data_IF_031382484338
#
_entry.id   IF_031382484338
#
_cell.length_a   1.000
_cell.length_b   1.000
_cell.length_c   1.000
_cell.angle_alpha   90.00
_cell.angle_beta   90.00
_cell.angle_gamma   90.00
#
_symmetry.space_group_name_H-M   'P 1'
#
loop_
_entity.id
_entity.type
_entity.pdbx_description
1 polymer ?
#
# COMPACT_ATOMS: atom_id res chain seq x y z
N UNK A 1 -21.98 -7.43 9.47
CA UNK A 1 -20.94 -8.56 9.24
C UNK A 1 -19.64 -8.12 9.55
N UNK A 2 -19.53 -8.14 11.06
CA UNK A 2 -18.20 -7.59 11.80
C UNK A 2 -17.20 -8.56 11.65
N UNK A 3 -16.65 -7.94 10.56
CA UNK A 3 -15.06 -8.75 10.39
C UNK A 3 -14.19 -7.96 11.00
N UNK A 4 -14.28 -8.12 12.34
CA UNK A 4 -12.91 -8.61 13.34
C UNK A 4 -11.99 -9.47 12.66
N UNK A 5 -11.13 -8.36 11.92
CA UNK A 5 -9.35 -8.75 11.73
C UNK A 5 -9.01 -9.33 12.74
N UNK A 6 -8.78 -10.36 12.96
CA UNK A 6 -8.34 -11.19 13.54
C UNK A 6 -6.56 -11.45 13.20
N UNK A 7 -5.21 -11.08 14.14
CA UNK A 7 -4.30 -11.26 13.43
C UNK A 7 -4.32 -12.11 12.67
N UNK A 8 -4.03 -13.34 13.05
CA UNK A 8 -4.08 -14.16 12.52
C UNK A 8 -4.72 -14.20 10.53
N UNK A 9 -5.58 -14.17 10.66
CA UNK A 9 -6.79 -13.84 9.16
C UNK A 9 -5.37 -13.29 7.94
N UNK A 10 -4.75 -12.18 8.84
CA UNK A 10 -4.22 -11.51 7.79
C UNK A 10 -2.54 -11.85 7.39
N UNK A 11 -2.52 -12.48 8.30
CA UNK A 11 -1.16 -12.98 8.37
C UNK A 11 -1.12 -14.47 7.05
N UNK A 12 -1.97 -15.18 7.68
CA UNK A 12 -2.32 -16.33 6.65
C UNK A 12 -2.46 -16.17 5.50
N UNK A 13 -3.45 -14.65 4.91
CA UNK A 13 -3.95 -14.80 3.42
C UNK A 13 -2.43 -13.91 3.15
N UNK A 14 -1.45 -13.19 3.59
CA UNK A 14 -0.16 -12.52 3.41
C UNK A 14 0.59 -13.47 2.51
N UNK A 15 0.53 -14.87 3.77
CA UNK A 15 1.62 -15.82 3.01
C UNK A 15 0.99 -16.32 2.09
N UNK A 16 -0.28 -17.02 2.25
CA UNK A 16 -0.56 -17.27 0.79
C UNK A 16 -0.47 -16.23 -0.17
N UNK A 17 -0.79 -15.18 -0.31
CA UNK A 17 -0.68 -14.32 -1.82
C UNK A 17 0.94 -13.99 -2.09
N UNK A 18 1.98 -14.62 -0.87
CA UNK A 18 3.43 -14.80 -1.34
C UNK A 18 3.61 -15.80 -2.46
N UNK A 19 2.76 -16.98 -1.93
CA UNK A 19 2.44 -17.81 -2.73
C UNK A 19 2.26 -18.05 -4.17
N UNK A 20 1.29 -16.72 -3.93
CA UNK A 20 0.64 -17.40 -5.42
C UNK A 20 1.09 -16.57 -6.53
N UNK A 21 1.74 -15.20 -5.96
CA UNK A 21 2.61 -13.93 -6.27
C UNK A 21 3.56 -14.55 -7.52
N UNK A 22 3.71 -14.48 -8.71
CA UNK A 22 5.23 -14.67 -9.46
C UNK A 22 6.16 -13.60 -9.16
N UNK A 23 6.22 -12.55 -8.53
CA UNK A 23 7.26 -11.71 -8.20
C UNK A 23 6.61 -10.76 -7.06
N UNK A 24 7.53 -9.94 -6.55
CA UNK A 24 7.45 -8.98 -5.55
C UNK A 24 6.73 -7.90 -6.01
N UNK A 25 6.71 -7.24 -7.17
CA UNK A 25 5.84 -6.35 -7.71
C UNK A 25 3.96 -6.47 -7.43
N UNK A 26 3.69 -8.16 -7.89
CA UNK A 26 2.50 -8.62 -8.19
C UNK A 26 2.08 -8.61 -6.55
N UNK A 27 2.73 -9.00 -5.86
CA UNK A 27 2.83 -9.14 -3.97
C UNK A 27 2.47 -8.08 -3.31
N UNK A 28 2.83 -7.27 -3.83
CA UNK A 28 3.11 -5.63 -3.18
C UNK A 28 1.45 -5.31 -3.40
N UNK A 29 1.02 -5.15 -5.06
CA UNK A 29 -0.44 -4.63 -5.44
C UNK A 29 -1.67 -5.45 -4.78
N UNK A 30 -1.18 -6.51 -4.56
CA UNK A 30 -2.56 -7.12 -4.26
C UNK A 30 -2.66 -6.81 -2.74
N UNK A 31 -1.51 -6.88 -1.89
CA UNK A 31 -1.39 -6.39 -0.57
C UNK A 31 -2.24 -5.12 -0.42
N UNK A 32 -1.47 -3.86 -1.46
CA UNK A 32 -1.88 -2.55 -1.05
C UNK A 32 -3.41 -2.36 -1.23
N UNK A 33 -3.98 -3.31 -2.09
CA UNK A 33 -5.41 -3.46 -2.30
C UNK A 33 -6.23 -3.93 -1.61
N UNK A 34 -5.94 -5.40 -1.27
CA UNK A 34 -6.40 -5.95 -0.02
C UNK A 34 -6.66 -5.15 1.36
N UNK A 35 -5.43 -4.30 1.84
CA UNK A 35 -5.22 -2.95 2.68
C UNK A 35 -6.37 -2.26 2.43
N UNK A 36 -6.63 -1.78 1.12
CA UNK A 36 -7.42 -0.62 0.89
C UNK A 36 -8.79 -1.01 1.27
N UNK A 37 -9.17 -2.59 0.82
CA UNK A 37 -10.36 -2.82 0.66
C UNK A 37 -10.95 -2.99 2.10
N UNK A 38 -9.75 -4.01 3.15
CA UNK A 38 -10.06 -3.78 4.72
C UNK A 38 -10.21 -2.98 5.60
N UNK A 39 -9.48 -1.68 5.16
CA UNK A 39 -9.22 -0.29 6.09
C UNK A 39 -10.82 0.18 5.68
N UNK A 40 -11.16 0.55 4.47
CA UNK A 40 -12.28 0.97 3.79
C UNK A 40 -13.84 0.64 4.70
N UNK A 41 -14.35 1.28 5.28
CA UNK A 41 -15.19 1.21 5.83
C UNK A 41 -16.50 2.41 5.73
N UNK A 42 -17.79 2.41 6.30
CA UNK A 42 -18.51 3.66 6.50
C UNK A 42 -18.35 4.93 6.29
N UNK A 43 -17.31 5.61 6.60
CA UNK A 43 -16.25 6.36 7.23
C UNK A 43 -15.84 7.09 5.85
N UNK A 44 -15.46 5.87 4.83
CA UNK A 44 -15.03 6.44 3.50
C UNK A 44 -14.35 5.23 2.77
N UNK A 45 -14.06 5.35 1.52
CA UNK A 45 -12.64 4.17 1.37
C UNK A 45 -11.27 4.59 1.51
N UNK A 46 -10.41 3.39 2.02
CA UNK A 46 -9.20 4.23 2.00
C UNK A 46 -8.01 3.66 0.78
N UNK A 47 -7.43 4.54 0.51
CA UNK A 47 -6.43 4.77 -0.76
C UNK A 47 -5.19 3.88 -0.20
N UNK A 48 -4.26 3.06 -0.77
CA UNK A 48 -3.22 2.55 0.08
C UNK A 48 -2.27 2.86 -1.31
N UNK A 49 -0.68 3.26 -1.16
CA UNK A 49 0.38 2.81 -1.90
C UNK A 49 1.55 2.08 -0.90
N UNK A 50 2.19 1.68 -1.73
CA UNK A 50 3.86 0.76 -1.02
C UNK A 50 4.48 1.75 -1.50
N UNK A 51 5.73 2.13 -1.19
CA UNK A 51 6.90 2.67 -1.11
C UNK A 51 8.04 1.63 -0.82
N UNK A 52 9.08 1.60 -1.61
CA UNK A 52 10.06 0.92 -1.21
C UNK A 52 11.53 1.89 -1.39
N UNK A 53 12.16 2.14 -0.31
CA UNK A 53 13.41 2.84 0.09
C UNK A 53 14.46 2.10 -0.02
N UNK A 54 15.63 2.47 -1.10
CA UNK A 54 16.73 1.84 -1.65
C UNK A 54 17.89 2.83 -2.11
N UNK A 55 18.80 2.67 -1.03
CA UNK A 55 19.84 3.38 -1.25
C UNK A 55 19.38 4.88 -1.29
N UNK A 56 18.84 5.54 -0.74
CA UNK A 56 18.69 6.99 -0.53
C UNK A 56 17.50 7.50 -1.83
N UNK A 57 16.98 6.44 -2.85
CA UNK A 57 15.95 6.57 -3.45
C UNK A 57 14.80 5.98 -2.71
N UNK A 58 13.25 6.52 -3.41
CA UNK A 58 11.54 5.82 -2.75
C UNK A 58 11.41 6.11 -4.26
N UNK A 59 11.03 4.74 -4.32
CA UNK A 59 10.01 4.54 -5.59
C UNK A 59 8.72 3.59 -5.03
N UNK A 60 7.64 4.06 -5.30
CA UNK A 60 6.01 3.61 -5.08
C UNK A 60 6.18 2.30 -5.93
N UNK A 61 6.20 1.23 -5.54
CA UNK A 61 6.30 -0.12 -6.08
C UNK A 61 4.83 -0.84 -6.77
N UNK A 62 3.88 -0.23 -5.40
CA UNK A 62 2.13 -0.87 -5.68
C UNK A 62 1.25 0.21 -5.03
N UNK A 63 -0.08 0.14 -5.75
CA UNK A 63 -1.17 0.95 -5.63
C UNK A 63 -2.04 0.37 -5.16
N UNK A 64 -3.40 0.67 -4.32
CA UNK A 64 -4.59 -0.01 -4.81
C UNK A 64 -5.28 0.23 -5.28
N UNK A 65 -5.17 1.36 -6.15
CA UNK A 65 -6.50 2.32 -7.04
C UNK A 65 -5.09 3.20 -7.92
N UNK A 66 -6.19 3.54 -9.36
CA UNK A 66 -5.42 4.76 -9.97
C UNK A 66 -5.19 6.31 -8.96
N UNK A 67 -6.18 6.42 -8.48
CA UNK A 67 -6.41 7.57 -7.65
C UNK A 67 -5.66 7.48 -6.29
N UNK A 68 -4.91 6.48 -5.78
CA UNK A 68 -3.51 5.99 -4.85
C UNK A 68 -2.72 6.64 -5.05
N UNK A 69 -2.14 6.23 -6.61
CA UNK A 69 -1.60 6.35 -7.71
C UNK A 69 -1.17 7.39 -8.02
N UNK A 70 -1.97 8.55 -8.52
CA UNK A 70 -1.74 10.10 -8.72
C UNK A 70 -1.87 10.89 -7.59
N UNK A 71 -2.54 10.46 -6.34
CA UNK A 71 -2.22 10.75 -4.91
C UNK A 71 -0.26 10.82 -4.47
N UNK A 72 0.49 9.93 -4.63
CA UNK A 72 1.43 9.35 -4.44
C UNK A 72 2.30 10.30 -5.17
N UNK A 73 1.99 10.23 -6.77
CA UNK A 73 2.82 11.23 -7.73
C UNK A 73 2.46 12.90 -7.59
N UNK A 74 1.65 12.95 -6.79
CA UNK A 74 1.62 14.38 -6.20
C UNK A 74 2.56 14.69 -5.09
N UNK A 75 2.34 13.31 -4.18
CA UNK A 75 3.07 13.54 -3.11
C UNK A 75 4.60 13.85 -3.25
N UNK A 76 5.32 13.13 -4.25
CA UNK A 76 6.41 12.95 -4.45
C UNK A 76 6.86 14.65 -5.33
N UNK A 77 6.34 14.63 -6.20
CA UNK A 77 6.40 16.78 -6.89
C UNK A 77 6.22 17.56 -6.02
N UNK A 78 5.66 17.52 -4.89
CA UNK A 78 5.55 18.59 -3.68
C UNK A 78 6.65 18.82 -2.93
N UNK A 79 7.49 17.59 -2.89
CA UNK A 79 8.72 17.41 -1.87
C UNK A 79 8.60 17.70 -0.28
N UNK A 80 7.40 18.62 -0.28
CA UNK A 80 7.33 18.52 1.19
C UNK A 80 5.95 17.42 1.64
N UNK A 81 5.57 16.03 1.10
CA UNK A 81 4.64 15.57 1.53
C UNK A 81 5.48 14.50 2.93
N UNK A 82 3.77 14.83 4.00
CA UNK A 82 4.36 13.69 4.94
C UNK A 82 5.11 12.93 5.31
N UNK A 83 5.94 12.11 4.20
CA UNK A 83 7.11 10.99 4.19
C UNK A 83 8.11 11.66 3.62
N UNK A 84 8.13 12.53 3.56
CA UNK A 84 9.78 13.03 3.27
C UNK A 84 10.02 14.66 4.07
N UNK A 85 10.90 13.65 5.21
CA UNK A 85 11.33 14.84 5.78
C UNK A 85 11.99 15.61 4.69
N UNK A 86 11.99 16.67 4.89
CA UNK A 86 13.49 17.85 4.32
C UNK A 86 14.49 17.02 4.21
N UNK A 87 15.17 16.51 3.07
CA UNK A 87 16.33 15.40 2.72
C UNK A 87 17.70 17.07 3.08
N UNK A 88 17.89 17.73 4.31
CA UNK A 88 18.94 18.10 4.74
C UNK A 88 20.25 17.68 5.17
#
# INVERSE_FOLDING_TARGET
MDSHLNETDVTEYAQDLLLETRDVGDFLNELARYSADNLSGPHGQVHCGITLLRHRSAATVASSSERALVLDELQYQFGDGPWLPSMD
#
